data_IF_536338729439
#
_entry.id   IF_536338729439
#
_cell.length_a   1.000
_cell.length_b   1.000
_cell.length_c   1.000
_cell.angle_alpha   90.00
_cell.angle_beta   90.00
_cell.angle_gamma   90.00
#
_symmetry.space_group_name_H-M   'P 1'
#
loop_
_entity.id
_entity.type
_entity.pdbx_description
1 polymer ?
#
# COMPACT_ATOMS: atom_id res chain seq x y z
N UNK A 1 -68.03 -35.59 26.78
CA UNK A 1 -67.62 -34.73 26.20
C UNK A 1 -65.88 -34.78 26.38
N UNK A 2 -65.71 -34.58 24.65
CA UNK A 2 -64.48 -35.10 24.85
C UNK A 2 -63.50 -33.38 24.74
N UNK A 3 -62.57 -32.99 25.49
CA UNK A 3 -62.00 -31.26 25.71
C UNK A 3 -60.62 -31.74 24.78
N UNK A 4 -60.62 -31.72 23.59
CA UNK A 4 -59.28 -31.91 22.60
C UNK A 4 -58.21 -30.24 23.14
N UNK A 5 -57.20 -30.74 23.49
CA UNK A 5 -56.06 -30.09 23.65
C UNK A 5 -55.26 -29.69 22.79
N UNK A 6 -55.27 -28.03 22.42
CA UNK A 6 -54.12 -27.75 20.72
C UNK A 6 -53.07 -27.42 21.29
N UNK A 7 -51.96 -28.21 21.03
CA UNK A 7 -50.63 -27.93 21.12
C UNK A 7 -50.08 -26.79 19.85
N UNK A 8 -50.46 -25.58 20.36
CA UNK A 8 -49.47 -24.35 19.80
C UNK A 8 -47.63 -24.58 19.58
N UNK A 9 -46.94 -25.03 18.51
CA UNK A 9 -45.95 -25.18 18.16
C UNK A 9 -45.27 -23.61 17.99
N UNK A 10 -44.68 -22.88 18.68
CA UNK A 10 -44.01 -21.93 18.51
C UNK A 10 -42.57 -22.40 17.83
N UNK A 11 -42.29 -21.78 16.54
CA UNK A 11 -40.91 -21.97 16.06
C UNK A 11 -40.61 -20.90 15.67
N UNK A 12 -39.04 -20.96 16.91
CA UNK A 12 -38.03 -20.15 16.50
C UNK A 12 -37.75 -20.33 15.48
N UNK A 13 -37.57 -18.70 14.38
CA UNK A 13 -36.58 -18.66 13.58
C UNK A 13 -35.20 -17.63 13.61
N UNK A 14 -34.68 -18.51 13.84
CA UNK A 14 -33.04 -17.87 13.90
C UNK A 14 -32.78 -17.43 12.61
N UNK A 15 -32.20 -15.99 12.46
CA UNK A 15 -31.64 -15.61 11.63
C UNK A 15 -30.14 -15.96 11.63
N UNK A 16 -29.79 -16.89 11.09
CA UNK A 16 -28.29 -16.50 10.83
C UNK A 16 -27.74 -15.27 10.28
N UNK A 17 -27.11 -14.46 10.52
CA UNK A 17 -26.11 -13.62 10.49
C UNK A 17 -24.88 -13.68 9.58
N UNK A 18 -25.16 -14.03 8.07
CA UNK A 18 -23.66 -14.27 7.31
C UNK A 18 -22.78 -12.86 7.54
N UNK A 19 -22.03 -12.67 8.28
CA UNK A 19 -20.41 -12.18 7.97
C UNK A 19 -20.19 -12.40 6.86
N UNK A 20 -20.06 -11.61 5.70
CA UNK A 20 -19.51 -11.36 4.51
C UNK A 20 -18.18 -10.98 4.91
N UNK A 21 -16.84 -11.82 5.36
CA UNK A 21 -15.47 -11.27 5.63
C UNK A 21 -15.48 -10.55 3.86
N UNK A 22 -15.33 -9.42 3.72
CA UNK A 22 -14.71 -8.89 2.36
C UNK A 22 -13.02 -9.11 2.85
N UNK A 23 -12.36 -10.10 1.48
CA UNK A 23 -11.49 -10.27 1.45
C UNK A 23 -10.67 -8.85 0.76
N UNK A 24 -9.88 -8.35 1.70
CA UNK A 24 -9.11 -7.47 1.29
C UNK A 24 -8.06 -7.27 0.73
N UNK A 25 -8.15 -7.26 -0.71
CA UNK A 25 -7.09 -7.71 -1.91
C UNK A 25 -5.80 -6.34 -1.79
N UNK A 26 -4.56 -7.10 -1.82
CA UNK A 26 -3.45 -6.02 -2.17
C UNK A 26 -3.55 -4.99 -2.97
N UNK A 27 -3.30 -4.05 -2.77
CA UNK A 27 -2.58 -3.17 -4.41
C UNK A 27 -1.49 -2.85 -5.10
N UNK A 28 -1.38 -3.62 -5.84
CA UNK A 28 -0.11 -3.73 -6.64
C UNK A 28 0.13 -2.15 -7.44
N UNK A 29 1.22 -1.84 -7.95
CA UNK A 29 1.72 -0.56 -8.37
C UNK A 29 0.73 -0.79 -9.87
N UNK A 30 0.91 0.67 -9.85
CA UNK A 30 -0.01 0.43 -11.37
C UNK A 30 0.48 0.21 -13.18
N UNK A 31 -0.29 0.05 -13.57
CA UNK A 31 0.52 -0.06 -15.12
C UNK A 31 1.55 0.57 -15.63
N UNK A 32 2.59 0.20 -16.41
CA UNK A 32 3.96 0.64 -16.35
C UNK A 32 4.65 1.58 -15.29
N UNK A 33 4.04 1.10 -14.16
CA UNK A 33 5.57 1.48 -12.78
C UNK A 33 6.40 0.82 -13.19
N UNK A 34 7.60 1.27 -13.60
CA UNK A 34 8.75 0.22 -13.33
C UNK A 34 10.42 0.59 -12.71
N UNK A 35 10.70 -0.24 -11.95
CA UNK A 35 11.96 -0.03 -11.00
C UNK A 35 13.16 -1.10 -11.64
N UNK A 36 14.52 -0.31 -11.75
CA UNK A 36 15.72 -0.84 -12.03
C UNK A 36 16.73 -0.32 -10.55
N UNK A 37 17.53 -1.61 -10.50
CA UNK A 37 18.68 -1.95 -9.26
C UNK A 37 20.01 -0.98 -10.13
N UNK A 38 20.19 0.48 -9.63
CA UNK A 38 21.07 1.19 -9.66
C UNK A 38 22.32 0.23 -8.83
N UNK A 39 21.86 -0.06 -7.95
CA UNK A 39 23.54 -0.47 -7.31
C UNK A 39 22.91 -1.50 -5.94
N UNK A 40 23.60 -2.39 -4.94
CA UNK A 40 23.04 -2.79 -4.64
C UNK A 40 24.15 -3.52 -3.34
N UNK A 41 24.25 -3.69 -2.08
CA UNK A 41 25.19 -4.79 -1.48
C UNK A 41 24.52 -4.80 -0.03
N UNK A 42 25.58 -5.75 0.51
CA UNK A 42 24.62 -6.56 1.93
C UNK A 42 25.88 -5.97 2.82
N UNK A 43 25.45 -5.59 4.05
CA UNK A 43 26.57 -5.25 5.15
C UNK A 43 25.97 -5.82 6.31
N UNK A 44 26.12 -6.99 7.46
CA UNK A 44 25.86 -7.40 8.42
C UNK A 44 24.23 -7.71 8.68
N UNK A 45 24.04 -8.19 7.57
CA UNK A 45 22.58 -8.99 7.34
C UNK A 45 21.52 -7.77 7.10
N UNK A 46 21.84 -6.22 6.50
CA UNK A 46 21.17 -5.48 5.51
C UNK A 46 21.73 -5.54 4.82
N UNK A 47 20.89 -5.40 3.68
CA UNK A 47 20.78 -4.86 2.15
C UNK A 47 20.10 -3.70 1.43
N UNK A 48 21.39 -2.55 1.21
CA UNK A 48 21.52 -1.70 0.79
C UNK A 48 21.13 -1.38 -0.66
N UNK A 49 19.94 -1.25 -1.18
CA UNK A 49 19.63 -0.80 -2.50
C UNK A 49 19.19 0.20 -2.93
N UNK A 50 20.12 0.83 -3.72
CA UNK A 50 19.67 1.70 -4.83
C UNK A 50 19.03 1.54 -5.75
N UNK A 51 17.66 2.14 -6.05
CA UNK A 51 16.61 1.56 -7.13
C UNK A 51 16.57 2.85 -7.89
N UNK A 52 16.00 3.13 -9.02
CA UNK A 52 15.64 3.99 -9.79
C UNK A 52 14.24 3.48 -10.42
N UNK A 53 12.92 4.11 -9.99
CA UNK A 53 11.65 3.87 -9.50
C UNK A 53 10.80 4.79 -10.77
N UNK A 54 10.40 4.59 -12.10
CA UNK A 54 9.61 5.89 -12.93
C UNK A 54 7.77 5.16 -12.75
N UNK A 55 7.19 5.90 -12.32
CA UNK A 55 5.61 6.36 -12.32
C UNK A 55 4.95 6.96 -13.67
N UNK A 56 4.56 6.75 -13.97
CA UNK A 56 3.80 7.10 -15.52
C UNK A 56 2.80 8.21 -14.69
N UNK A 57 2.57 9.16 -16.02
CA UNK A 57 1.50 10.25 -15.78
C UNK A 57 -0.08 9.57 -15.44
N UNK A 58 -0.46 9.43 -13.86
CA UNK A 58 -1.74 9.25 -13.27
C UNK A 58 -1.43 8.05 -12.86
N UNK A 59 -0.54 7.54 -12.40
CA UNK A 59 -0.66 5.66 -12.11
C UNK A 59 0.19 6.30 -10.19
N UNK A 60 0.40 5.33 -9.73
CA UNK A 60 0.64 4.57 -8.21
C UNK A 60 1.57 3.84 -7.95
N UNK A 61 1.96 4.34 -6.83
CA UNK A 61 2.83 2.65 -6.73
C UNK A 61 1.87 1.56 -6.16
N UNK A 62 0.50 1.79 -5.60
CA UNK A 62 -0.39 0.93 -4.63
C UNK A 62 0.09 1.28 -3.54
N UNK A 63 -0.76 0.80 -2.50
CA UNK A 63 -0.76 0.90 -1.09
C UNK A 63 0.43 0.01 -0.66
N UNK A 64 1.27 0.29 0.00
CA UNK A 64 2.03 -0.40 0.52
C UNK A 64 2.38 -0.07 1.96
N UNK A 65 3.97 -0.89 2.01
CA UNK A 65 4.78 -0.51 3.29
C UNK A 65 6.15 -1.41 3.16
N UNK A 66 7.27 -0.83 4.26
CA UNK A 66 8.52 -1.49 3.88
C UNK A 66 8.84 -2.14 5.22
N UNK A 67 10.11 -2.75 4.76
CA UNK A 67 10.27 -3.64 6.30
C UNK A 67 11.71 -2.87 6.87
N UNK A 68 11.98 -2.04 6.21
CA UNK A 68 12.98 -1.25 6.36
C UNK A 68 12.92 0.33 5.85
N UNK A 69 13.73 1.66 6.31
CA UNK A 69 13.65 2.72 6.29
C UNK A 69 13.88 3.07 4.79
N UNK A 70 13.29 3.66 4.12
CA UNK A 70 14.01 4.01 2.77
C UNK A 70 14.07 5.66 2.87
N UNK A 71 15.15 5.97 1.99
CA UNK A 71 15.77 7.42 1.09
C UNK A 71 15.20 7.81 -0.18
N UNK A 72 14.08 8.65 -0.31
CA UNK A 72 13.81 8.61 -2.03
C UNK A 72 15.02 10.03 -2.03
N UNK A 73 14.90 10.50 -3.41
CA UNK A 73 15.59 11.62 -4.14
C UNK A 73 14.21 11.79 -5.24
N UNK A 74 13.92 12.96 -5.51
CA UNK A 74 12.54 12.90 -6.51
C UNK A 74 13.38 13.83 -8.03
N UNK A 75 13.97 12.57 -9.06
CA UNK A 75 14.85 12.94 -10.02
C UNK A 75 14.05 14.31 -10.97
N UNK A 76 12.84 14.26 -11.67
CA UNK A 76 11.92 14.29 -12.37
C UNK A 76 10.03 14.38 -11.71
N UNK A 77 9.36 15.47 -12.02
CA UNK A 77 8.18 15.08 -12.16
C UNK A 77 8.35 15.41 -10.34
N UNK A 78 6.94 15.39 -9.85
CA UNK A 78 6.49 15.52 -8.90
C UNK A 78 5.58 14.23 -8.13
N UNK A 79 6.11 13.54 -6.69
CA UNK A 79 5.71 12.89 -6.32
C UNK A 79 4.49 13.10 -5.15
N UNK A 80 3.22 12.91 -5.26
CA UNK A 80 1.70 13.22 -4.16
C UNK A 80 2.17 11.82 -3.00
N UNK A 81 2.16 12.36 -2.24
CA UNK A 81 2.37 10.96 -0.80
C UNK A 81 1.32 11.11 -0.05
N UNK A 82 0.39 9.94 0.54
CA UNK A 82 -0.88 10.27 0.89
C UNK A 82 -0.26 8.88 2.18
N UNK A 83 -0.76 8.79 3.03
CA UNK A 83 -1.33 8.23 4.20
C UNK A 83 -2.89 7.48 4.14
N UNK A 84 -2.69 6.28 5.08
CA UNK A 84 -3.83 5.66 5.43
C UNK A 84 -5.10 6.05 5.46
N UNK A 85 -5.20 7.72 5.95
CA UNK A 85 -6.38 8.34 5.92
C UNK A 85 -6.58 9.02 4.92
N UNK A 86 -6.22 8.91 3.77
CA UNK A 86 -6.63 9.14 2.43
C UNK A 86 -6.14 10.69 2.52
N UNK A 87 -5.24 11.57 3.69
CA UNK A 87 -4.39 12.61 3.42
C UNK A 87 -3.71 12.72 2.97
N UNK A 88 -3.45 13.69 2.09
CA UNK A 88 -1.92 13.64 1.36
C UNK A 88 -0.49 14.33 2.55
N UNK A 89 0.15 13.63 2.91
CA UNK A 89 1.33 13.58 3.89
C UNK A 89 2.45 14.23 3.56
N UNK A 90 2.45 14.50 2.39
CA UNK A 90 3.64 15.51 1.00
C UNK A 90 3.41 15.35 -0.34
N UNK A 91 3.49 15.96 -0.41
CA UNK A 91 4.43 16.89 -2.41
C UNK A 91 5.32 17.00 -2.57
N UNK A 92 6.25 16.11 -3.22
CA UNK A 92 7.81 15.94 -3.22
C UNK A 92 8.33 16.67 -4.89
N UNK A 93 8.27 17.75 -5.22
CA UNK A 93 9.30 17.99 -6.36
C UNK A 93 10.35 17.72 -7.00
N UNK A 94 10.64 17.80 -8.43
CA UNK A 94 12.08 17.31 -8.58
C UNK A 94 13.33 18.34 -7.75
N UNK A 95 14.51 17.52 -6.99
CA UNK A 95 15.49 18.30 -6.48
C UNK A 95 14.81 18.19 -4.65
N UNK A 96 13.70 17.25 -4.55
CA UNK A 96 13.12 17.17 -3.01
C UNK A 96 13.64 16.11 -2.57
N UNK A 97 13.90 15.31 -1.50
CA UNK A 97 13.83 14.15 -0.21
C UNK A 97 12.81 13.95 0.32
N UNK A 98 12.52 12.58 0.40
CA UNK A 98 11.59 11.94 1.16
C UNK A 98 11.87 10.91 1.65
N UNK A 99 11.57 10.59 3.65
CA UNK A 99 12.20 9.45 4.12
C UNK A 99 10.86 9.08 4.30
N UNK A 100 10.76 7.81 4.21
CA UNK A 100 9.85 6.58 4.40
C UNK A 100 9.97 5.83 5.76
N UNK A 101 9.84 5.82 6.78
CA UNK A 101 9.31 4.99 8.21
C UNK A 101 9.54 3.14 7.79
N UNK A 102 10.08 2.60 8.81
CA UNK A 102 9.93 1.18 8.54
C UNK A 102 8.64 1.02 9.26
N UNK A 103 7.65 -0.82 8.60
CA UNK A 103 6.74 -1.17 9.24
C UNK A 103 5.01 -1.30 8.85
N UNK A 104 4.68 -1.86 9.11
CA UNK A 104 3.27 -1.97 9.08
C UNK A 104 2.62 -0.77 9.14
N UNK A 105 2.90 -0.23 10.21
CA UNK A 105 2.24 1.05 10.98
C UNK A 105 1.87 2.46 10.03
N UNK A 106 3.03 2.19 8.82
CA UNK A 106 3.32 3.40 8.14
C UNK A 106 3.17 2.35 6.42
N UNK A 107 1.74 2.11 6.47
CA UNK A 107 0.73 1.71 4.68
C UNK A 107 0.77 3.46 4.16
N UNK A 108 1.57 3.57 3.37
CA UNK A 108 1.19 4.69 2.39
C UNK A 108 1.15 4.67 0.88
N UNK A 109 0.96 5.40 0.44
CA UNK A 109 1.24 5.43 -1.09
C UNK A 109 1.69 6.73 -1.73
N UNK A 110 2.45 6.41 -3.06
CA UNK A 110 2.91 7.41 -4.20
C UNK A 110 2.22 7.09 -5.18
N UNK A 111 1.68 8.60 -5.74
CA UNK A 111 1.15 9.03 -7.49
C UNK A 111 1.74 9.99 -7.55
N UNK A 112 1.51 9.53 -9.19
CA UNK A 112 2.17 10.81 -9.94
C UNK A 112 0.45 11.36 -10.49
N UNK A 113 0.47 12.32 -9.93
CA UNK A 113 -0.60 13.42 -10.38
C UNK A 113 -0.16 14.48 -11.31
N UNK A 114 1.00 14.66 -11.79
CA UNK A 114 1.75 15.34 -13.13
C UNK A 114 1.16 14.59 -14.64
N UNK A 115 1.09 15.36 -15.61
CA UNK A 115 1.72 14.95 -16.80
C UNK A 115 3.03 14.54 -17.48
N UNK A 116 3.74 14.70 -16.80
CA UNK A 116 5.22 14.13 -16.84
C UNK A 116 5.55 12.71 -16.59
N UNK A 117 6.52 11.74 -16.70
CA UNK A 117 7.27 11.07 -15.73
C UNK A 117 7.19 11.40 -14.36
N UNK A 118 6.86 11.04 -13.32
CA UNK A 118 7.77 11.04 -11.87
C UNK A 118 8.74 10.20 -12.10
N UNK A 119 9.92 10.01 -11.42
CA UNK A 119 10.74 9.22 -11.53
C UNK A 119 12.03 9.91 -10.64
N UNK A 120 11.95 8.30 -9.43
CA UNK A 120 12.81 8.75 -7.93
C UNK A 120 13.90 7.63 -8.06
N UNK A 121 15.23 7.71 -7.47
CA UNK A 121 15.92 7.11 -7.08
C UNK A 121 15.72 7.15 -5.70
N UNK A 122 15.61 5.76 -4.94
CA UNK A 122 15.57 5.25 -4.11
C UNK A 122 16.60 4.24 -2.81
N UNK A 123 16.98 4.76 -2.06
CA UNK A 123 18.07 3.72 -1.61
C UNK A 123 17.04 3.15 -0.24
N UNK A 124 16.69 1.57 -0.47
CA UNK A 124 16.34 0.44 0.21
C UNK A 124 17.35 0.35 1.50
N UNK A 125 17.16 0.25 3.09
CA UNK A 125 17.85 -0.34 3.77
C UNK A 125 16.41 -1.29 4.63
N UNK A 126 17.11 -2.58 4.38
CA UNK A 126 15.99 -3.36 4.36
C UNK A 126 16.76 -4.96 4.71
N UNK A 127 16.33 -5.54 6.18
CA UNK A 127 16.74 -6.85 5.78
C UNK A 127 17.23 -7.48 5.03
N UNK A 128 18.53 -8.54 4.93
CA UNK A 128 18.72 -9.50 4.03
C UNK A 128 17.53 -10.27 3.59
N UNK A 129 17.44 -10.20 2.55
CA UNK A 129 16.24 -10.79 1.67
C UNK A 129 14.82 -10.41 1.83
N UNK A 130 14.54 -9.55 2.64
CA UNK A 130 13.15 -8.86 2.84
C UNK A 130 12.94 -7.89 1.34
N UNK A 131 11.60 -8.57 0.79
CA UNK A 131 11.01 -7.92 -0.20
C UNK A 131 11.36 -6.24 -0.32
N UNK A 132 11.42 -5.48 -1.46
CA UNK A 132 10.90 -4.12 -1.76
C UNK A 132 10.21 -3.39 -1.24
N UNK A 133 9.23 -4.08 -0.80
CA UNK A 133 7.45 -3.53 -0.28
C UNK A 133 6.38 -4.58 -0.52
N UNK A 134 5.84 -4.69 0.94
CA UNK A 134 4.49 -5.41 1.21
C UNK A 134 3.33 -4.47 1.27
N UNK A 135 2.46 -5.39 -0.15
CA UNK A 135 1.67 -4.79 -0.60
C UNK A 135 0.63 -5.06 0.21
N UNK A 136 0.00 -3.68 0.84
CA UNK A 136 -1.11 -3.50 1.63
C UNK A 136 -2.68 -3.19 0.75
N UNK A 137 -3.36 -3.74 1.53
CA UNK A 137 -5.08 -3.22 1.20
C UNK A 137 -5.49 -1.79 0.62
N UNK A 138 -6.38 -1.34 0.06
CA UNK A 138 -6.96 -0.25 -0.08
C UNK A 138 -7.25 0.24 1.14
N UNK A 139 -7.07 1.12 2.23
CA UNK A 139 -7.22 1.26 3.22
C UNK A 139 -8.46 2.57 3.37
N UNK A 140 -9.61 2.46 2.29
CA UNK A 140 -10.77 2.66 2.02
C UNK A 140 -10.60 4.12 1.00
N UNK A 141 -9.44 4.33 0.67
CA UNK A 141 -9.41 5.74 0.11
C UNK A 141 -10.24 5.87 -1.34
N UNK A 142 -10.51 6.38 -2.34
CA UNK A 142 -11.19 6.54 -3.39
C UNK A 142 -10.18 6.67 -4.78
N UNK A 143 -9.07 6.41 -4.29
CA UNK A 143 -8.21 6.35 -5.17
C UNK A 143 -6.85 5.09 -4.78
N UNK A 144 -6.38 4.92 -5.81
CA UNK A 144 -4.90 3.77 -5.40
C UNK A 144 -3.92 4.56 -6.91
#
# INVERSE_FOLDING_TARGET
MHTALRTAITGAVTAATVLVCGTAYATPAGPGVTARVISQTTVNGTDYTLREITVPPGQSTGWHYHDGPLYGFVKQGTLSHFDPTCASDGVYRAGSTVQEPAGPGHVHLGRNLGDTPLVLDVLYVLPHGAPYSEDAPNPGCPFQ
#
